data_IF_365824516764
#
_entry.id   IF_365824516764
#
_cell.length_a   1.000
_cell.length_b   1.000
_cell.length_c   1.000
_cell.angle_alpha   90.00
_cell.angle_beta   90.00
_cell.angle_gamma   90.00
#
_symmetry.space_group_name_H-M   'P 1'
#
loop_
_entity.id
_entity.type
_entity.pdbx_description
1 polymer ?
#
# COMPACT_ATOMS: atom_id res chain seq x y z
N UNK A 1 8.60 24.80 -4.82
CA UNK A 1 8.98 23.57 -4.13
C UNK A 1 10.16 22.97 -4.32
N UNK A 2 10.59 21.88 -3.40
CA UNK A 2 11.93 21.18 -4.16
C UNK A 2 11.77 20.81 -5.17
N UNK A 3 13.44 20.74 -5.59
CA UNK A 3 13.20 20.19 -6.95
C UNK A 3 13.42 18.43 -6.69
N UNK A 4 12.48 17.55 -7.17
CA UNK A 4 12.75 16.03 -6.38
C UNK A 4 13.84 15.37 -7.83
N UNK A 5 14.02 14.31 -6.85
CA UNK A 5 15.33 13.27 -7.81
C UNK A 5 14.09 12.62 -8.82
N UNK A 6 14.57 12.12 -9.97
CA UNK A 6 13.63 11.60 -11.14
C UNK A 6 13.25 9.96 -9.99
N UNK A 7 12.19 9.31 -9.79
CA UNK A 7 11.87 8.16 -9.73
C UNK A 7 12.56 6.72 -10.25
N UNK A 8 13.12 6.04 -9.19
CA UNK A 8 13.29 4.66 -9.63
C UNK A 8 12.48 4.36 -10.76
N UNK A 9 13.34 3.85 -11.69
CA UNK A 9 12.62 2.73 -13.41
C UNK A 9 12.04 1.76 -12.21
N UNK A 10 10.62 1.49 -12.99
CA UNK A 10 9.59 -0.03 -12.74
C UNK A 10 10.89 -1.30 -12.62
N UNK A 11 10.52 -1.90 -11.94
CA UNK A 11 11.56 -3.21 -11.76
C UNK A 11 11.39 -4.07 -12.70
N UNK A 12 12.51 -4.36 -13.31
CA UNK A 12 12.26 -5.27 -14.39
C UNK A 12 12.58 -6.76 -14.19
N UNK A 13 11.41 -7.60 -14.16
CA UNK A 13 11.46 -9.19 -13.84
C UNK A 13 11.49 -9.99 -15.34
N UNK A 14 12.21 -9.39 -16.15
CA UNK A 14 12.14 -9.94 -17.70
C UNK A 14 10.74 -9.95 -18.43
N UNK A 15 10.14 -10.98 -18.24
CA UNK A 15 8.95 -10.99 -19.14
C UNK A 15 7.93 -10.16 -18.60
N UNK A 16 7.77 -9.63 -17.07
CA UNK A 16 7.08 -8.61 -16.47
C UNK A 16 8.08 -7.29 -15.91
N UNK A 17 7.41 -6.29 -16.05
CA UNK A 17 7.89 -5.16 -15.42
C UNK A 17 7.01 -4.42 -14.83
N UNK A 18 7.89 -4.26 -12.86
CA UNK A 18 6.56 -3.79 -12.00
C UNK A 18 6.51 -3.31 -10.81
N UNK A 19 5.85 -2.69 -9.87
CA UNK A 19 6.34 -2.28 -8.93
C UNK A 19 5.61 -2.43 -7.41
N UNK A 20 4.95 -3.77 -7.93
CA UNK A 20 3.98 -5.17 -6.84
C UNK A 20 4.84 -6.10 -6.21
N UNK A 21 5.60 -5.88 -5.58
CA UNK A 21 6.12 -7.46 -5.26
C UNK A 21 6.21 -7.67 -4.00
N UNK A 22 5.63 -7.34 -3.46
CA UNK A 22 4.35 -7.45 -2.16
C UNK A 22 3.28 -7.92 -1.99
N UNK A 23 2.64 -7.42 -3.20
CA UNK A 23 0.62 -7.92 -3.22
C UNK A 23 0.36 -9.37 -2.80
N UNK A 24 1.41 -10.21 -3.14
CA UNK A 24 1.15 -11.41 -3.12
C UNK A 24 1.06 -11.59 -1.50
N UNK A 25 1.52 -11.15 -0.57
CA UNK A 25 1.16 -11.64 0.75
C UNK A 25 0.23 -10.89 1.34
N UNK A 26 -0.29 -9.70 0.61
CA UNK A 26 -1.72 -9.39 1.31
C UNK A 26 -2.85 -10.22 0.87
N UNK A 27 -2.62 -10.73 -0.22
CA UNK A 27 -3.63 -11.51 -0.91
C UNK A 27 -3.64 -12.92 0.07
N UNK A 28 -2.34 -13.57 -0.02
CA UNK A 28 -2.55 -14.59 1.29
C UNK A 28 -3.01 -14.61 2.51
N UNK A 29 -2.87 -13.59 3.46
CA UNK A 29 -3.56 -13.32 4.10
C UNK A 29 -4.68 -12.99 4.32
N UNK A 30 -5.44 -12.57 3.43
CA UNK A 30 -6.68 -12.59 3.30
C UNK A 30 -7.29 -13.69 2.73
N UNK A 31 -6.74 -14.90 2.24
CA UNK A 31 -7.51 -16.10 2.08
C UNK A 31 -7.00 -16.77 2.98
N UNK A 32 -6.14 -16.65 4.10
CA UNK A 32 -5.96 -17.07 5.48
C UNK A 32 -6.79 -16.78 6.66
N UNK A 33 -7.44 -15.38 6.38
CA UNK A 33 -7.89 -14.99 7.76
C UNK A 33 -9.62 -15.74 7.12
N UNK A 34 -9.79 -15.36 5.98
CA UNK A 34 -11.42 -16.55 5.22
C UNK A 34 -11.15 -17.51 6.02
N UNK A 35 -10.37 -18.23 5.65
CA UNK A 35 -9.78 -19.50 6.71
C UNK A 35 -9.43 -19.83 7.66
N UNK A 36 -9.76 -19.13 8.65
CA UNK A 36 -9.70 -18.89 10.31
C UNK A 36 -8.10 -19.38 10.47
N UNK A 37 -7.09 -18.88 9.65
CA UNK A 37 -5.51 -19.88 9.83
C UNK A 37 -4.80 -18.64 10.52
N UNK A 38 -5.29 -17.34 9.84
CA UNK A 38 -4.14 -16.07 10.77
C UNK A 38 -5.46 -15.01 11.38
N UNK A 39 -4.93 -14.11 11.72
CA UNK A 39 -5.95 -12.78 11.77
C UNK A 39 -5.59 -11.70 10.86
N UNK A 40 -7.04 -11.18 10.88
CA UNK A 40 -6.46 -9.58 9.70
C UNK A 40 -5.08 -8.76 9.77
N UNK A 41 -3.96 -8.94 8.82
CA UNK A 41 -3.00 -8.06 8.84
C UNK A 41 -3.35 -6.29 9.05
N UNK A 42 -4.36 -5.91 8.07
CA UNK A 42 -4.87 -4.48 8.25
C UNK A 42 -6.30 -4.13 8.14
N UNK A 43 -6.99 -3.62 8.94
CA UNK A 43 -8.70 -3.83 8.88
C UNK A 43 -9.01 -2.17 7.85
N UNK A 44 -10.33 -1.99 8.12
CA UNK A 44 -10.99 -1.25 7.62
C UNK A 44 -11.09 0.37 7.89
N UNK A 45 -10.62 0.27 9.58
CA UNK A 45 -10.63 1.42 10.47
C UNK A 45 -9.42 2.07 10.21
N UNK A 46 -8.33 1.29 10.41
CA UNK A 46 -6.45 1.64 9.94
C UNK A 46 -6.88 1.97 8.77
N UNK A 47 -7.08 1.85 7.81
CA UNK A 47 -7.44 2.18 6.54
C UNK A 47 -8.28 3.70 6.38
N UNK A 48 -9.62 3.60 7.13
CA UNK A 48 -10.08 4.94 7.06
C UNK A 48 -9.01 5.99 7.84
N UNK A 49 -8.52 5.48 9.03
CA UNK A 49 -7.32 6.21 9.59
C UNK A 49 -6.14 7.08 9.08
N UNK A 50 -5.59 6.05 7.67
CA UNK A 50 -4.97 6.70 7.31
C UNK A 50 -5.26 8.05 5.90
N UNK A 51 -6.58 7.64 5.36
CA UNK A 51 -7.59 8.57 4.50
C UNK A 51 -7.56 9.66 5.28
N UNK A 52 -8.70 9.90 6.91
CA UNK A 52 -8.38 10.97 7.30
C UNK A 52 -7.16 11.68 7.84
N UNK A 53 -6.01 11.04 8.10
CA UNK A 53 -4.64 11.91 7.93
C UNK A 53 -4.36 12.78 6.04
N UNK A 54 -4.43 11.73 5.88
CA UNK A 54 -4.27 12.20 3.89
C UNK A 54 -5.20 14.03 4.10
N UNK A 55 -6.54 13.44 4.29
CA UNK A 55 -7.30 14.50 4.05
C UNK A 55 -6.66 15.76 5.21
N UNK A 56 -6.63 15.48 6.25
CA UNK A 56 -5.52 16.75 7.06
C UNK A 56 -4.49 17.20 7.01
N UNK A 57 -3.55 16.53 6.33
CA UNK A 57 -2.20 16.98 5.22
C UNK A 57 -2.80 17.95 4.65
N UNK A 58 -3.96 17.85 3.69
CA UNK A 58 -4.34 18.53 2.36
C UNK A 58 -4.79 20.39 2.97
N UNK A 59 -5.88 19.63 4.89
CA UNK A 59 -6.57 21.20 4.96
C UNK A 59 -5.23 21.85 5.23
N UNK A 60 -4.41 21.66 6.01
CA UNK A 60 -3.16 22.59 6.32
C UNK A 60 -2.18 22.92 5.49
N UNK A 61 -2.68 22.76 3.69
CA UNK A 61 -1.75 23.36 2.87
C UNK A 61 -2.73 24.33 2.17
N UNK A 62 -2.39 25.52 3.03
CA UNK A 62 -3.35 26.58 2.41
C UNK A 62 -2.85 27.10 0.97
#
# INVERSE_FOLDING_TARGET
>A
MPTLAASNPANDYGAYKGSAANHGYVIQNVIDVIKGRNPITTNALEGLKVVEIIENIYKLKK
#
